data_IF_239934034997
#
_entry.id   IF_239934034997
#
_cell.length_a   1.000
_cell.length_b   1.000
_cell.length_c   1.000
_cell.angle_alpha   90.00
_cell.angle_beta   90.00
_cell.angle_gamma   90.00
#
_symmetry.space_group_name_H-M   'P 1'
#
loop_
_entity.id
_entity.type
_entity.pdbx_description
1 polymer ?
#
# COMPACT_ATOMS: atom_id res chain seq x y z
N UNK A 1 15.09 16.00 -38.60
CA UNK A 1 15.68 15.83 -37.40
C UNK A 1 13.96 15.45 -36.50
N UNK A 2 14.32 14.50 -36.02
CA UNK A 2 12.49 14.58 -35.22
C UNK A 2 13.54 15.07 -33.76
N UNK A 3 12.66 15.95 -33.55
CA UNK A 3 12.61 17.02 -32.13
C UNK A 3 12.50 15.80 -30.89
N UNK A 4 13.53 15.76 -30.23
CA UNK A 4 13.31 14.50 -28.86
C UNK A 4 12.99 15.49 -27.82
N UNK A 5 11.50 15.34 -27.89
CA UNK A 5 10.65 15.87 -26.53
C UNK A 5 10.86 14.80 -25.03
N UNK A 6 11.06 15.48 -24.25
CA UNK A 6 11.98 14.88 -22.89
C UNK A 6 10.65 14.07 -22.23
N UNK A 7 10.93 13.00 -21.63
CA UNK A 7 9.59 12.24 -20.94
C UNK A 7 9.52 12.48 -19.91
N UNK A 8 10.70 13.13 -19.26
CA UNK A 8 10.86 13.56 -18.00
C UNK A 8 9.42 14.04 -16.97
N UNK A 9 9.34 13.36 -16.06
CA UNK A 9 7.90 14.33 -15.10
C UNK A 9 8.63 14.39 -14.10
N UNK A 10 8.72 16.05 -13.80
CA UNK A 10 8.71 16.26 -11.93
C UNK A 10 7.66 17.21 -11.94
N UNK A 11 7.10 16.61 -10.41
CA UNK A 11 5.93 17.13 -9.67
C UNK A 11 6.28 16.56 -8.05
N UNK A 12 5.07 17.55 -7.45
CA UNK A 12 5.20 17.98 -5.90
C UNK A 12 4.39 16.93 -5.65
N UNK A 13 4.47 16.09 -3.98
CA UNK A 13 3.33 15.51 -3.39
C UNK A 13 2.53 16.13 -2.83
N UNK A 14 3.04 17.18 -2.95
CA UNK A 14 1.77 18.09 -1.68
C UNK A 14 1.00 19.00 -2.73
N UNK A 15 1.14 18.24 -4.53
CA UNK A 15 0.06 19.10 -5.27
C UNK A 15 -1.04 18.06 -5.49
N UNK A 16 -0.84 16.86 -5.25
CA UNK A 16 -1.65 15.20 -5.57
C UNK A 16 -2.39 15.48 -3.83
N UNK A 17 -3.98 15.10 -4.47
CA UNK A 17 -5.19 14.68 -4.13
C UNK A 17 -4.87 13.29 -3.21
N UNK A 18 -5.33 12.68 -2.35
CA UNK A 18 -5.09 11.43 -1.21
C UNK A 18 -6.53 11.18 -1.51
N UNK A 19 -6.63 9.37 -1.56
CA UNK A 19 -7.90 9.16 -1.31
C UNK A 19 -7.64 8.29 -0.40
N UNK A 20 -8.80 8.41 0.80
CA UNK A 20 -9.25 7.22 1.63
C UNK A 20 -8.43 5.36 1.51
N UNK A 21 -7.63 5.14 2.20
CA UNK A 21 -6.96 4.22 2.23
C UNK A 21 -8.00 3.10 2.93
N UNK A 22 -7.08 0.87 3.04
CA UNK A 22 -7.46 0.42 3.75
C UNK A 22 -8.52 0.35 4.97
N UNK A 23 -8.04 1.56 5.68
CA UNK A 23 -8.62 1.72 7.32
C UNK A 23 -8.56 3.59 7.44
N UNK A 24 -9.75 3.23 8.47
CA UNK A 24 -9.68 4.38 9.06
C UNK A 24 -8.43 5.51 9.62
N UNK A 25 -8.37 6.73 9.20
CA UNK A 25 -7.05 7.00 9.86
C UNK A 25 -5.76 7.06 8.23
N UNK A 26 -6.54 6.29 7.58
CA UNK A 26 -5.40 6.08 6.57
C UNK A 26 -5.63 6.81 5.36
N UNK A 27 -4.97 7.70 4.80
CA UNK A 27 -4.81 8.44 3.55
C UNK A 27 -3.93 8.04 2.50
N UNK A 28 -3.82 7.61 1.26
CA UNK A 28 -2.92 7.10 0.23
C UNK A 28 -3.11 7.84 -1.02
N UNK A 29 -2.22 8.71 -1.41
CA UNK A 29 -1.44 9.57 -2.40
C UNK A 29 -0.85 8.76 -3.19
N UNK A 30 -1.50 8.53 -4.79
CA UNK A 30 -0.95 7.76 -5.63
C UNK A 30 -0.39 8.66 -6.14
N UNK A 31 0.96 8.27 -6.38
CA UNK A 31 2.51 9.36 -7.49
C UNK A 31 2.95 8.91 -8.39
N UNK A 32 3.06 7.37 -8.87
CA UNK A 32 2.97 7.25 -9.88
C UNK A 32 2.28 5.85 -10.24
N UNK A 33 1.64 5.33 -11.32
CA UNK A 33 1.07 3.92 -11.66
C UNK A 33 -0.40 4.69 -12.01
N UNK A 34 -1.18 5.44 -12.39
CA UNK A 34 -2.23 5.92 -13.22
C UNK A 34 -2.30 6.30 -14.60
N UNK A 35 -3.29 6.99 -15.00
CA UNK A 35 -2.92 7.36 -16.12
C UNK A 35 -2.53 8.99 -16.71
N UNK A 36 -2.35 9.96 -15.35
CA UNK A 36 -2.14 10.80 -15.63
C UNK A 36 -0.51 10.87 -15.34
N UNK A 37 0.23 9.55 -14.57
CA UNK A 37 1.34 9.58 -14.30
C UNK A 37 1.68 7.92 -14.25
N UNK A 38 1.93 7.75 -15.33
CA UNK A 38 1.67 6.24 -15.52
C UNK A 38 3.33 5.60 -15.20
N UNK A 39 3.14 4.32 -15.07
CA UNK A 39 4.53 3.61 -15.04
C UNK A 39 4.33 2.60 -15.70
N UNK A 40 5.29 1.99 -16.25
CA UNK A 40 5.27 0.54 -16.95
C UNK A 40 5.34 -0.60 -15.61
N UNK A 41 5.95 -0.93 -14.98
CA UNK A 41 6.01 -1.73 -13.93
C UNK A 41 6.15 -1.41 -12.53
N UNK A 42 6.42 0.32 -12.24
CA UNK A 42 6.19 0.91 -10.55
C UNK A 42 4.66 1.47 -10.69
N UNK A 43 3.98 1.04 -9.29
CA UNK A 43 3.23 2.03 -8.92
C UNK A 43 4.00 2.21 -7.58
N UNK A 44 3.58 3.26 -7.37
CA UNK A 44 4.31 3.89 -6.11
C UNK A 44 2.95 5.03 -5.40
N UNK A 45 2.83 5.11 -4.21
CA UNK A 45 1.95 5.77 -3.33
C UNK A 45 3.17 6.19 -1.87
N UNK A 46 2.39 7.41 -1.77
CA UNK A 46 2.49 7.75 -0.06
C UNK A 46 1.30 7.39 0.62
N UNK A 47 1.78 6.84 1.81
CA UNK A 47 0.64 6.20 2.79
C UNK A 47 1.10 7.42 3.89
N UNK A 48 -0.24 7.89 4.21
CA UNK A 48 -0.08 8.50 5.27
C UNK A 48 -1.38 7.92 6.25
N UNK A 49 -1.09 7.88 7.95
CA UNK A 49 -1.74 6.68 8.85
C UNK A 49 -1.53 7.85 10.13
N UNK A 50 -2.65 7.80 10.60
CA UNK A 50 -2.90 8.81 11.91
C UNK A 50 -2.69 8.22 12.79
N UNK A 51 -1.77 8.21 14.01
CA UNK A 51 -1.87 8.13 15.55
C UNK A 51 -2.97 7.27 15.85
N UNK A 52 -3.10 5.59 16.24
CA UNK A 52 -4.12 4.98 17.14
C UNK A 52 -4.79 4.09 15.60
N UNK A 53 -4.41 4.26 14.10
CA UNK A 53 -4.70 3.88 13.04
C UNK A 53 -4.15 1.92 13.57
N UNK A 54 -5.07 1.19 13.15
CA UNK A 54 -5.00 -0.41 13.05
C UNK A 54 -5.41 -0.86 11.83
N UNK A 55 -4.44 -1.41 11.17
CA UNK A 55 -4.23 -1.96 9.88
C UNK A 55 -4.32 -3.57 10.08
N UNK A 56 -5.55 -4.40 9.91
CA UNK A 56 -5.23 -5.96 9.96
C UNK A 56 -4.60 -6.44 9.61
N UNK A 57 -4.22 -8.10 10.01
CA UNK A 57 -3.40 -9.13 9.28
C UNK A 57 -4.19 -9.47 8.16
N UNK A 58 -2.99 -8.72 6.88
CA UNK A 58 -3.62 -9.08 5.41
C UNK A 58 -2.28 -9.50 4.76
N UNK A 59 -2.48 -10.03 3.60
CA UNK A 59 -1.19 -9.53 2.84
C UNK A 59 -1.55 -9.25 0.95
N UNK A 60 -0.79 -9.42 0.01
CA UNK A 60 -0.76 -8.71 -1.02
C UNK A 60 -0.51 -9.86 -2.14
N UNK A 61 -0.55 -9.47 -3.16
CA UNK A 61 -0.51 -10.84 -4.53
C UNK A 61 0.82 -10.29 -5.51
N UNK A 62 1.31 -8.87 -5.48
CA UNK A 62 2.01 -8.10 -5.88
C UNK A 62 3.34 -7.57 -4.71
N UNK A 63 4.51 -8.47 -5.17
CA UNK A 63 5.86 -7.55 -4.55
C UNK A 63 5.60 -6.00 -4.40
N UNK A 64 6.44 -5.75 -3.12
CA UNK A 64 6.64 -4.69 -3.03
C UNK A 64 7.31 -4.14 -2.12
N UNK A 65 8.05 -2.99 -1.57
CA UNK A 65 8.90 -2.59 -0.95
C UNK A 65 8.28 -1.26 0.10
N UNK A 66 8.21 -1.26 1.06
CA UNK A 66 7.56 0.00 1.95
C UNK A 66 9.10 0.35 2.63
N UNK A 67 9.10 1.86 2.48
CA UNK A 67 10.39 2.45 3.11
C UNK A 67 9.46 3.56 4.33
N UNK A 68 9.70 3.60 5.32
CA UNK A 68 9.21 4.63 6.40
C UNK A 68 9.97 6.07 6.28
N UNK A 69 9.01 7.07 6.16
CA UNK A 69 9.78 8.32 5.91
C UNK A 69 10.02 9.13 7.18
N UNK A 70 8.82 8.94 8.06
CA UNK A 70 8.92 9.81 9.16
C UNK A 70 7.36 8.83 9.97
N UNK A 71 7.63 9.21 11.63
CA UNK A 71 6.48 8.59 12.39
C UNK A 71 6.78 7.03 13.23
N UNK A 72 6.31 6.44 13.90
CA UNK A 72 6.46 5.03 14.54
C UNK A 72 5.43 4.55 14.38
N UNK A 73 5.46 2.87 14.13
CA UNK A 73 4.70 1.74 14.03
C UNK A 73 4.74 0.53 14.68
N UNK A 74 4.21 -0.14 15.07
CA UNK A 74 4.60 -1.63 15.20
C UNK A 74 3.56 -2.07 13.98
N UNK A 75 4.84 -3.04 13.37
CA UNK A 75 4.58 -4.08 12.46
C UNK A 75 4.31 -5.82 13.04
N UNK A 76 3.20 -5.91 12.96
CA UNK A 76 3.41 -7.72 13.43
C UNK A 76 3.23 -8.27 12.18
N UNK A 77 4.06 -9.73 12.57
CA UNK A 77 4.36 -10.71 11.09
C UNK A 77 3.07 -11.99 11.34
N UNK A 78 3.00 -12.51 10.45
CA UNK A 78 2.03 -13.78 10.34
C UNK A 78 2.41 -14.47 11.88
N UNK A 79 3.17 -14.76 11.86
CA UNK A 79 4.12 -15.79 13.10
C UNK A 79 3.56 -14.99 14.62
N UNK A 80 3.41 -13.75 14.41
CA UNK A 80 2.81 -12.87 15.88
C UNK A 80 4.33 -12.25 16.15
N UNK A 81 5.17 -12.46 15.74
CA UNK A 81 6.95 -11.48 16.16
C UNK A 81 6.62 -10.12 15.59
N UNK A 82 6.76 -9.02 16.58
CA UNK A 82 6.63 -7.46 16.20
C UNK A 82 7.96 -6.96 16.00
N UNK A 83 7.70 -5.84 14.88
CA UNK A 83 8.92 -5.27 14.36
C UNK A 83 8.65 -3.72 14.74
N UNK A 84 9.80 -3.00 15.56
CA UNK A 84 9.14 -1.27 15.89
C UNK A 84 9.71 -0.86 14.27
N UNK A 85 8.77 0.22 13.76
CA UNK A 85 8.74 0.47 12.27
C UNK A 85 9.54 1.97 13.33
N UNK A 86 10.44 2.44 12.16
CA UNK A 86 10.67 3.97 12.59
C UNK A 86 11.57 4.97 11.25
N UNK A 87 11.51 5.52 11.39
CA UNK A 87 12.10 6.37 10.21
C UNK A 87 13.49 5.60 9.61
N UNK A 88 13.49 5.20 8.38
CA UNK A 88 14.54 4.41 7.62
C UNK A 88 14.20 2.90 7.61
N UNK A 89 13.52 2.41 8.27
CA UNK A 89 12.91 1.10 8.15
C UNK A 89 12.51 0.72 6.55
N UNK A 90 13.05 -0.34 6.36
CA UNK A 90 12.78 -0.71 4.62
C UNK A 90 12.00 -2.55 5.31
N UNK A 91 11.07 -2.70 4.43
CA UNK A 91 10.23 -3.84 4.70
C UNK A 91 9.97 -4.40 3.41
N UNK A 92 10.60 -5.52 2.82
CA UNK A 92 10.35 -6.25 1.43
C UNK A 92 8.99 -7.01 1.93
N UNK A 93 7.87 -6.86 0.85
CA UNK A 93 6.87 -7.47 1.05
C UNK A 93 6.96 -8.26 -0.32
N UNK A 94 6.89 -9.73 0.28
CA UNK A 94 6.62 -10.99 -0.89
C UNK A 94 5.16 -11.02 -0.95
N UNK A 95 4.85 -11.63 -2.45
CA UNK A 95 3.16 -11.38 -2.51
C UNK A 95 3.23 -13.18 -1.41
N UNK A 96 1.70 -13.02 -1.45
CA UNK A 96 1.38 -14.18 -0.39
C UNK A 96 1.28 -14.61 1.05
N UNK A 97 0.49 -15.29 1.34
CA UNK A 97 0.04 -15.59 3.10
C UNK A 97 0.61 -15.30 3.88
N UNK A 98 1.98 -15.69 3.16
CA UNK A 98 3.38 -16.28 4.59
C UNK A 98 3.95 -14.60 4.57
N UNK A 99 3.94 -13.96 4.17
CA UNK A 99 4.08 -12.19 4.43
C UNK A 99 3.02 -12.00 4.83
N UNK A 100 2.03 -11.96 5.53
CA UNK A 100 0.95 -11.35 6.05
C UNK A 100 1.25 -10.20 7.13
N UNK A 101 0.94 -8.93 7.86
CA UNK A 101 1.17 -8.25 8.26
C UNK A 101 0.35 -7.54 8.71
N UNK A 102 0.02 -7.53 10.04
CA UNK A 102 -0.90 -6.53 10.62
C UNK A 102 0.47 -5.29 10.86
N UNK A 103 -0.34 -4.04 11.19
CA UNK A 103 -0.06 -2.39 11.69
C UNK A 103 -0.80 -1.72 12.72
N UNK A 104 -0.08 -1.46 13.89
CA UNK A 104 -0.97 -0.61 14.68
C UNK A 104 0.20 0.94 14.54
N UNK A 105 -0.45 1.68 14.32
CA UNK A 105 0.14 3.33 14.19
C UNK A 105 0.48 3.71 15.72
N UNK A 106 2.07 4.24 15.70
CA UNK A 106 1.67 4.69 17.75
C UNK A 106 2.11 6.37 17.15
N UNK A 107 2.67 6.66 15.97
CA UNK A 107 2.88 7.84 15.97
C UNK A 107 2.43 8.67 14.36
N UNK A 108 1.95 9.86 13.62
CA UNK A 108 1.49 10.22 12.69
C UNK A 108 2.68 9.09 11.42
N UNK A 109 2.43 8.65 10.78
CA UNK A 109 3.27 7.79 10.29
C UNK A 109 3.19 8.11 8.83
N UNK A 110 4.31 8.54 7.64
CA UNK A 110 4.27 8.71 6.56
C UNK A 110 5.44 7.35 5.98
N UNK A 111 4.91 6.70 5.00
CA UNK A 111 5.13 5.56 4.24
C UNK A 111 4.96 5.43 2.68
N UNK A 112 6.21 5.38 2.32
CA UNK A 112 6.35 5.01 0.47
C UNK A 112 6.21 4.02 0.29
N UNK A 113 4.81 2.92 -0.36
CA UNK A 113 5.27 1.76 -1.01
C UNK A 113 5.36 2.01 -2.64
N UNK A 114 6.54 0.90 -2.92
CA UNK A 114 6.92 0.73 -4.23
C UNK A 114 6.10 -0.75 -4.30
N UNK A 115 5.56 -0.79 -5.37
CA UNK A 115 5.02 -2.20 -6.38
C UNK A 115 5.63 -2.41 -7.46
N UNK A 116 5.73 -3.41 -7.82
CA UNK A 116 6.34 -4.15 -8.85
C UNK A 116 4.95 -4.19 -9.92
N UNK A 117 3.83 -3.55 -10.02
CA UNK A 117 2.65 -4.27 -11.05
C UNK A 117 2.21 -2.77 -10.94
N UNK A 118 1.48 -2.25 -12.03
CA UNK A 118 0.31 -1.08 -12.30
C UNK A 118 -0.48 -0.87 -12.52
N UNK A 119 -0.93 -2.91 -12.49
CA UNK A 119 -2.55 -3.20 -12.64
C UNK A 119 -3.64 -3.08 -11.27
N UNK A 120 -4.35 -1.75 -11.34
CA UNK A 120 -5.02 -1.59 -10.53
C UNK A 120 -6.18 -2.81 -9.77
N UNK A 121 -6.43 -4.01 -10.86
CA UNK A 121 -7.15 -4.60 -10.03
C UNK A 121 -6.37 -5.73 -9.15
N UNK A 122 -4.61 -5.90 -9.32
CA UNK A 122 -3.63 -6.25 -8.61
C UNK A 122 -3.65 -5.98 -7.09
N UNK A 123 -4.06 -4.71 -7.22
CA UNK A 123 -3.77 -3.66 -5.84
C UNK A 123 -4.34 -3.85 -4.67
N UNK A 124 -4.74 -5.28 -4.41
CA UNK A 124 -5.52 -5.58 -3.38
C UNK A 124 -4.76 -6.41 -2.15
N UNK A 125 -6.01 -6.08 -0.82
CA UNK A 125 -5.62 -6.26 0.54
C UNK A 125 -6.32 -7.59 0.60
N UNK A 126 -6.02 -8.79 0.90
CA UNK A 126 -6.44 -9.83 1.34
C UNK A 126 -6.38 -10.05 2.96
N UNK A 127 -7.38 -9.81 3.97
CA UNK A 127 -7.44 -9.95 4.44
C UNK A 127 -7.53 -11.17 5.78
N UNK A 128 -6.76 -11.28 6.22
CA UNK A 128 -6.36 -12.74 7.25
C UNK A 128 -6.97 -13.21 8.37
N UNK A 129 -8.30 -13.75 8.54
CA UNK A 129 -8.35 -14.67 9.87
C UNK A 129 -7.31 -15.18 10.63
N UNK A 130 -6.98 -14.63 11.82
CA UNK A 130 -6.03 -15.70 12.59
C UNK A 130 -6.06 -17.29 13.16
N UNK A 131 -7.36 -17.39 13.34
CA UNK A 131 -8.25 -18.71 13.75
C UNK A 131 -8.14 -19.57 13.46
N UNK A 132 -8.58 -19.09 12.02
CA UNK A 132 -8.85 -20.11 10.65
C UNK A 132 -8.12 -20.30 9.57
N UNK A 133 -6.66 -18.69 9.59
CA UNK A 133 -5.83 -18.61 8.35
C UNK A 133 -6.51 -18.65 7.51
N UNK A 134 -7.91 -18.48 7.10
CA UNK A 134 -8.42 -18.38 5.58
C UNK A 134 -8.50 -16.61 5.55
N UNK A 135 -7.88 -16.28 3.99
CA UNK A 135 -7.95 -14.85 3.65
C UNK A 135 -9.46 -14.59 2.55
N UNK A 136 -9.74 -13.58 3.23
CA UNK A 136 -10.87 -13.02 2.43
C UNK A 136 -10.53 -11.30 1.85
N UNK A 137 -11.03 -11.10 0.45
CA UNK A 137 -11.27 -9.91 -0.21
C UNK A 137 -12.24 -9.12 1.22
N UNK A 138 -11.53 -7.78 1.63
CA UNK A 138 -12.15 -6.79 2.44
C UNK A 138 -13.33 -6.48 1.26
N UNK A 139 -14.55 -6.45 1.36
CA UNK A 139 -15.41 -5.42 0.27
C UNK A 139 -15.97 -4.42 0.59
N UNK A 140 -15.78 -4.18 1.47
CA UNK A 140 -16.08 -2.75 2.42
C UNK A 140 -14.59 -1.78 2.11
N UNK A 141 -13.40 -2.40 1.63
CA UNK A 141 -12.60 -1.93 1.12
C UNK A 141 -12.17 -1.46 -0.43
N UNK A 142 -13.06 -2.23 -0.91
CA UNK A 142 -13.67 -2.61 -2.19
C UNK A 142 -14.36 -1.51 -2.42
N UNK A 143 -15.41 -1.19 -1.87
CA UNK A 143 -16.27 -0.34 -2.24
C UNK A 143 -15.88 1.14 -1.79
N UNK A 144 -15.18 1.38 -0.59
CA UNK A 144 -14.72 2.68 -0.47
C UNK A 144 -13.40 2.88 -1.65
N UNK A 145 -13.02 2.28 -2.35
CA UNK A 145 -12.14 2.40 -3.60
C UNK A 145 -12.94 2.70 -4.49
N UNK A 146 -14.09 2.95 -4.41
CA UNK A 146 -15.00 3.18 -5.64
C UNK A 146 -15.75 1.78 -6.64
N UNK A 147 -15.07 0.51 -6.27
CA UNK A 147 -16.13 -0.28 -6.19
C UNK A 147 -15.29 -1.36 -7.92
N UNK A 148 -14.41 -1.16 -7.94
CA UNK A 148 -13.72 -1.78 -8.84
C UNK A 148 -13.77 -3.05 -8.45
N UNK A 149 -15.33 -4.42 -9.30
CA UNK A 149 -15.20 -5.56 -8.91
C UNK A 149 -14.22 -6.39 -10.16
N UNK A 150 -13.31 -6.93 -9.21
CA UNK A 150 -11.78 -7.33 -10.49
C UNK A 150 -12.53 -8.44 -10.77
N UNK A 151 -13.15 -8.51 -11.83
CA UNK A 151 -12.97 -9.73 -12.57
C UNK A 151 -12.12 -10.53 -13.16
N UNK A 152 -11.19 -10.19 -12.69
CA UNK A 152 -9.90 -10.88 -12.77
C UNK A 152 -9.61 -12.05 -12.00
N UNK A 153 -10.52 -12.42 -10.92
CA UNK A 153 -9.67 -13.17 -9.36
C UNK A 153 -10.73 -13.94 -9.56
N UNK A 154 -11.97 -14.19 -10.64
CA UNK A 154 -12.70 -15.49 -10.52
C UNK A 154 -12.72 -16.27 -12.03
#
# INVERSE_FOLDING_TARGET
MKELKTTLKVFREQDLEGKIGHAPGHLSKLLVGNEERPGERLRVSLNIFEPGTYVPLHWHIIEGLYYAISGRATLTDIEGKSHDIGPGSVMYIAPGIACSHSWQIKERLQLMAIRADTSPEKNIQFEVDKSTMKSSISFDDLTKRGGALFKSFY
#
